data_IF_804847504389
#
_entry.id   IF_804847504389
#
_cell.length_a   1.000
_cell.length_b   1.000
_cell.length_c   1.000
_cell.angle_alpha   90.00
_cell.angle_beta   90.00
_cell.angle_gamma   90.00
#
_symmetry.space_group_name_H-M   'P 1'
#
loop_
_entity.id
_entity.type
_entity.pdbx_description
1 polymer ?
#
# COMPACT_ATOMS: atom_id res chain seq x y z
N UNK A 1 -33.94 14.03 26.26
CA UNK A 1 -33.80 12.59 25.76
C UNK A 1 -33.28 12.75 24.50
N UNK A 2 -31.30 12.89 24.83
CA UNK A 2 -30.37 12.94 24.09
C UNK A 2 -30.09 11.47 23.43
N UNK A 3 -30.44 11.48 21.86
CA UNK A 3 -30.16 10.25 21.21
C UNK A 3 -28.95 10.37 21.25
N UNK A 4 -28.11 9.16 21.68
CA UNK A 4 -27.13 8.38 21.75
C UNK A 4 -27.33 8.03 20.16
N UNK A 5 -26.80 8.77 19.41
CA UNK A 5 -26.52 8.14 17.60
C UNK A 5 -24.88 7.52 18.06
N UNK A 6 -24.72 6.34 17.68
CA UNK A 6 -24.27 5.10 18.15
C UNK A 6 -22.85 5.74 16.70
N UNK A 7 -21.65 6.10 16.75
CA UNK A 7 -20.35 6.45 16.22
C UNK A 7 -20.99 5.93 14.61
N UNK A 8 -21.01 6.54 13.95
CA UNK A 8 -20.72 5.97 12.42
C UNK A 8 -19.60 5.07 11.88
N UNK A 9 -20.21 4.01 11.62
CA UNK A 9 -18.87 2.96 11.40
C UNK A 9 -18.12 3.91 10.49
N UNK A 10 -16.72 3.07 10.69
CA UNK A 10 -15.65 3.70 9.47
C UNK A 10 -15.43 2.43 8.55
N UNK A 11 -15.52 3.11 6.95
CA UNK A 11 -15.75 2.24 6.08
C UNK A 11 -13.73 1.67 6.00
N UNK A 12 -13.81 0.26 5.67
CA UNK A 12 -12.47 0.14 5.66
C UNK A 12 -12.46 -1.19 3.76
N UNK A 13 -11.71 -0.91 3.23
CA UNK A 13 -11.61 -1.44 2.23
C UNK A 13 -10.65 -2.53 2.25
N UNK A 14 -10.47 -3.79 1.69
CA UNK A 14 -9.61 -4.74 1.56
C UNK A 14 -9.42 -5.24 0.51
N UNK A 15 -7.96 -5.29 0.04
CA UNK A 15 -7.88 -5.81 -1.66
C UNK A 15 -7.46 -7.37 -1.05
N UNK A 16 -8.16 -8.12 -1.42
CA UNK A 16 -7.71 -9.80 -1.75
C UNK A 16 -7.22 -10.49 -2.47
N UNK A 17 -6.79 -11.11 -2.27
CA UNK A 17 -5.64 -12.06 -4.07
C UNK A 17 -5.62 -13.30 -3.06
N UNK A 18 -6.40 -14.09 -3.66
CA UNK A 18 -5.52 -16.05 -3.45
C UNK A 18 -5.25 -16.50 -1.64
N UNK A 19 -5.24 -15.65 -0.56
CA UNK A 19 -4.76 -15.63 0.55
C UNK A 19 -6.43 -15.51 1.61
N UNK A 20 -7.31 -16.62 1.09
CA UNK A 20 -8.34 -16.55 2.08
C UNK A 20 -8.36 -16.53 3.80
N UNK A 21 -7.67 -17.26 3.95
CA UNK A 21 -7.19 -17.23 5.28
C UNK A 21 -7.05 -16.06 5.91
N UNK A 22 -5.64 -15.12 5.45
CA UNK A 22 -4.80 -14.39 5.82
C UNK A 22 -6.44 -13.21 6.14
N UNK A 23 -6.99 -12.94 4.95
CA UNK A 23 -8.15 -11.81 4.93
C UNK A 23 -9.49 -12.19 6.03
N UNK A 24 -9.59 -14.20 6.28
CA UNK A 24 -10.30 -13.97 7.22
C UNK A 24 -9.86 -13.14 8.58
N UNK A 25 -8.66 -13.72 9.07
CA UNK A 25 -7.85 -12.80 10.27
C UNK A 25 -7.27 -11.71 9.73
N UNK A 26 -7.50 -10.87 8.96
CA UNK A 26 -7.51 -9.41 9.00
C UNK A 26 -8.68 -8.53 9.17
N UNK A 27 -10.44 -9.45 8.51
CA UNK A 27 -11.32 -8.86 8.92
C UNK A 27 -11.43 -9.26 10.33
N UNK A 28 -11.57 -10.33 10.78
CA UNK A 28 -11.93 -10.31 12.44
C UNK A 28 -10.85 -9.46 13.24
N UNK A 29 -9.54 -9.18 12.40
CA UNK A 29 -8.94 -8.39 13.76
C UNK A 29 -9.46 -7.09 13.35
N UNK A 30 -10.01 -6.49 12.23
CA UNK A 30 -11.05 -5.00 12.08
C UNK A 30 -11.85 -4.70 12.93
N UNK A 31 -12.87 -6.31 13.03
CA UNK A 31 -14.10 -6.27 13.66
C UNK A 31 -14.15 -6.43 15.23
N UNK A 32 -12.51 -6.65 15.94
CA UNK A 32 -12.48 -6.59 17.52
C UNK A 32 -11.89 -5.61 17.67
N UNK A 33 -11.44 -4.50 16.70
CA UNK A 33 -11.07 -3.18 17.49
C UNK A 33 -11.56 -2.40 18.22
N UNK A 34 -11.49 -1.17 18.57
CA UNK A 34 -12.26 -0.27 19.45
C UNK A 34 -13.34 0.28 18.71
N UNK A 35 -12.71 0.75 17.66
CA UNK A 35 -13.48 1.52 16.75
C UNK A 35 -14.94 0.62 15.79
N UNK A 36 -15.67 0.68 15.71
CA UNK A 36 -16.91 0.27 14.87
C UNK A 36 -16.43 0.81 13.09
N UNK A 37 -16.08 -0.77 12.44
CA UNK A 37 -16.23 -0.94 10.87
C UNK A 37 -17.19 -1.80 10.13
N UNK A 38 -17.04 -0.77 9.06
CA UNK A 38 -17.76 -1.79 7.93
C UNK A 38 -16.93 -2.35 6.81
N UNK A 39 -16.81 -3.72 6.66
CA UNK A 39 -15.77 -4.10 5.88
C UNK A 39 -16.24 -4.12 4.48
N UNK A 40 -15.44 -3.85 3.07
CA UNK A 40 -15.71 -4.36 1.84
C UNK A 40 -14.37 -4.83 1.57
N UNK A 41 -14.63 -6.22 1.55
CA UNK A 41 -13.44 -7.02 0.92
C UNK A 41 -13.44 -7.24 -1.29
N UNK A 42 -12.76 -6.55 -1.34
CA UNK A 42 -12.59 -6.59 -2.81
C UNK A 42 -11.71 -8.00 -2.79
N UNK A 43 -12.25 -9.07 -4.00
CA UNK A 43 -11.90 -9.79 -4.61
C UNK A 43 -11.40 -9.50 -5.89
N UNK A 44 -9.71 -9.75 -5.53
CA UNK A 44 -9.44 -9.26 -7.10
C UNK A 44 -8.94 -10.57 -8.36
N UNK A 45 -10.16 -10.77 -8.57
CA UNK A 45 -9.75 -12.48 -9.45
C UNK A 45 -9.08 -13.75 -9.00
N UNK A 46 -9.39 -13.99 -7.76
CA UNK A 46 -8.91 -15.12 -7.03
C UNK A 46 -9.06 -16.29 -7.62
N UNK A 47 -8.20 -17.18 -7.21
CA UNK A 47 -8.81 -18.77 -7.58
C UNK A 47 -9.79 -19.35 -6.97
N UNK A 48 -10.73 -19.71 -7.83
CA UNK A 48 -12.07 -20.40 -7.16
C UNK A 48 -12.22 -20.60 -6.11
N UNK A 49 -11.09 -22.10 -5.27
CA UNK A 49 -11.19 -22.51 -3.96
C UNK A 49 -10.99 -21.26 -2.68
N UNK A 50 -10.18 -20.34 -2.85
CA UNK A 50 -9.98 -19.01 -2.77
C UNK A 50 -10.85 -18.72 -2.40
N UNK A 51 -11.31 -18.01 -3.25
CA UNK A 51 -13.05 -17.69 -3.63
C UNK A 51 -14.69 -17.85 -2.36
N UNK A 52 -14.16 -19.28 -2.50
CA UNK A 52 -15.19 -19.92 -2.08
C UNK A 52 -15.01 -20.21 -0.56
N UNK A 53 -14.44 -20.03 -0.31
CA UNK A 53 -13.70 -20.10 1.16
C UNK A 53 -13.61 -18.19 1.82
N UNK A 54 -13.54 -17.61 0.75
CA UNK A 54 -13.61 -16.06 1.61
C UNK A 54 -15.52 -15.72 1.39
N UNK A 55 -15.87 -16.45 0.33
CA UNK A 55 -17.47 -16.22 0.20
C UNK A 55 -18.36 -16.97 1.55
N UNK A 56 -17.91 -17.87 1.94
CA UNK A 56 -18.07 -18.53 3.27
C UNK A 56 -18.35 -17.40 3.82
N UNK A 57 -17.21 -16.86 4.57
CA UNK A 57 -16.70 -16.03 5.83
C UNK A 57 -17.29 -15.36 5.70
N UNK A 58 -16.96 -14.71 4.95
CA UNK A 58 -18.13 -13.30 4.63
C UNK A 58 -19.87 -13.29 4.48
N UNK A 59 -20.28 -14.25 4.45
CA UNK A 59 -21.87 -14.55 4.57
C UNK A 59 -22.02 -14.60 6.25
N UNK A 60 -20.82 -15.67 6.69
CA UNK A 60 -21.31 -15.43 8.15
C UNK A 60 -21.15 -14.21 9.17
N UNK A 61 -20.81 -13.00 8.13
CA UNK A 61 -20.61 -12.30 8.72
C UNK A 61 -21.17 -10.69 8.12
N UNK A 62 -22.61 -11.47 7.43
CA UNK A 62 -22.60 -10.21 6.63
C UNK A 62 -23.22 -8.52 6.97
N UNK A 63 -23.62 -8.72 7.75
CA UNK A 63 -24.42 -7.36 8.94
C UNK A 63 -22.93 -6.50 8.71
N UNK A 64 -21.75 -6.91 8.61
CA UNK A 64 -20.14 -5.74 9.05
C UNK A 64 -19.54 -5.80 7.67
N UNK A 65 -19.48 -7.22 7.10
CA UNK A 65 -18.95 -7.57 5.60
C UNK A 65 -19.84 -7.43 4.61
N UNK A 66 -19.00 -7.20 3.35
CA UNK A 66 -19.54 -7.34 2.15
C UNK A 66 -18.50 -7.70 1.31
N UNK A 67 -18.49 -8.82 0.01
CA UNK A 67 -17.70 -8.91 -1.08
C UNK A 67 -18.06 -8.28 -2.08
N UNK A 68 -17.22 -7.80 -2.75
CA UNK A 68 -17.14 -7.87 -4.42
C UNK A 68 -16.46 -8.50 -5.08
N UNK A 69 -16.70 -8.91 -5.92
CA UNK A 69 -16.00 -9.88 -7.03
C UNK A 69 -15.24 -8.71 -8.35
N UNK A 70 -14.20 -8.52 -8.33
CA UNK A 70 -13.52 -8.32 -9.86
C UNK A 70 -13.71 -9.29 -11.02
N UNK A 71 -13.17 -10.51 -10.36
CA UNK A 71 -13.38 -11.51 -11.89
C UNK A 71 -11.69 -11.78 -12.27
N UNK A 72 -10.80 -10.52 -12.41
CA UNK A 72 -9.28 -11.17 -12.81
C UNK A 72 -8.20 -9.82 -11.98
N UNK A 73 -7.32 -9.95 -11.52
CA UNK A 73 -6.75 -9.43 -10.95
C UNK A 73 -5.87 -8.62 -11.49
N UNK A 74 -6.62 -6.84 -11.14
CA UNK A 74 -6.36 -6.11 -12.01
C UNK A 74 -5.28 -5.05 -11.32
N UNK A 75 -4.33 -5.54 -10.03
CA UNK A 75 -3.79 -4.47 -8.84
C UNK A 75 -4.03 -4.04 -8.09
N UNK A 76 -3.30 -3.85 -7.39
CA UNK A 76 -3.54 -3.28 -5.97
C UNK A 76 -4.25 -1.91 -6.14
N UNK A 77 -4.17 -0.62 -6.92
CA UNK A 77 -4.63 0.88 -7.05
C UNK A 77 -6.18 0.10 -7.18
N UNK A 78 -6.25 -0.44 -8.98
CA UNK A 78 -7.50 -0.79 -9.66
C UNK A 78 -8.47 -1.89 -8.86
N UNK A 79 -7.67 -2.58 -7.62
CA UNK A 79 -8.77 -3.30 -7.29
C UNK A 79 -9.06 -2.36 -5.61
N UNK A 80 -8.55 -1.53 -5.29
CA UNK A 80 -8.82 -0.81 -4.22
C UNK A 80 -10.24 0.23 -4.95
N UNK A 81 -9.71 1.21 -6.39
CA UNK A 81 -10.77 1.72 -6.90
C UNK A 81 -12.01 1.49 -7.05
N UNK A 82 -12.39 0.01 -6.93
CA UNK A 82 -13.57 -0.51 -6.80
C UNK A 82 -14.08 -0.19 -5.56
N UNK A 83 -13.60 -0.36 -4.40
CA UNK A 83 -14.14 -0.20 -2.98
C UNK A 83 -14.67 1.34 -2.40
N UNK A 84 -13.54 2.40 -3.50
CA UNK A 84 -13.27 3.30 -3.05
C UNK A 84 -14.18 3.66 -4.05
N UNK A 85 -14.58 3.64 -4.95
CA UNK A 85 -16.11 3.88 -5.57
C UNK A 85 -17.30 3.92 -5.12
N UNK A 86 -17.39 2.84 -4.06
CA UNK A 86 -18.45 2.32 -3.10
C UNK A 86 -18.48 3.78 -2.00
N UNK A 87 -17.57 3.62 -1.39
CA UNK A 87 -17.29 5.08 -0.39
C UNK A 87 -17.81 5.86 -0.69
N UNK A 88 -17.36 6.66 -1.93
CA UNK A 88 -17.55 7.82 -2.33
C UNK A 88 -18.95 8.12 -3.21
N UNK A 89 -19.43 6.77 -3.15
CA UNK A 89 -20.98 6.58 -3.97
C UNK A 89 -22.18 6.56 -2.45
N UNK A 90 -21.90 6.78 -1.23
CA UNK A 90 -22.53 6.37 0.09
C UNK A 90 -22.09 7.25 0.91
N UNK A 91 -23.27 8.74 1.01
CA UNK A 91 -22.74 9.66 1.87
C UNK A 91 -23.21 9.30 3.24
N UNK A 92 -23.67 7.81 3.64
CA UNK A 92 -23.50 7.58 5.01
C UNK A 92 -22.42 6.82 5.36
N UNK A 93 -21.25 6.12 4.78
CA UNK A 93 -19.45 6.19 5.14
C UNK A 93 -19.39 7.31 5.59
N UNK A 94 -19.25 8.56 6.05
CA UNK A 94 -18.75 9.44 6.63
C UNK A 94 -17.21 9.78 5.95
N UNK A 95 -16.57 10.56 6.53
CA UNK A 95 -15.21 11.49 6.26
C UNK A 95 -14.24 10.18 5.96
N UNK A 96 -14.04 9.20 6.33
CA UNK A 96 -12.84 8.59 6.02
C UNK A 96 -13.30 7.51 5.67
N UNK A 97 -11.98 6.21 4.85
CA UNK A 97 -12.38 5.20 4.50
C UNK A 97 -10.97 4.68 4.66
N UNK A 98 -10.50 3.95 5.52
CA UNK A 98 -9.38 2.67 5.56
C UNK A 98 -9.37 1.98 4.34
N UNK A 99 -8.59 1.67 4.26
CA UNK A 99 -7.62 0.98 2.26
C UNK A 99 -6.57 0.48 3.21
N UNK A 100 -6.21 -1.28 3.14
CA UNK A 100 -5.42 -1.96 3.37
C UNK A 100 -5.39 -3.51 2.61
N UNK A 101 -4.20 -4.00 2.19
CA UNK A 101 -4.11 -5.28 1.91
C UNK A 101 -4.75 -6.53 2.55
N UNK A 102 -4.94 -7.45 2.44
CA UNK A 102 -5.71 -8.97 3.03
C UNK A 102 -4.45 -9.14 4.08
N UNK A 103 -3.76 -8.58 4.10
CA UNK A 103 -2.75 -9.72 5.06
C UNK A 103 -1.87 -8.30 6.65
N UNK A 104 -3.25 -7.37 7.07
CA UNK A 104 -2.80 -6.63 8.51
C UNK A 104 -3.02 -6.81 9.14
N UNK A 105 -2.19 -6.57 10.03
CA UNK A 105 -3.00 -6.36 11.76
C UNK A 105 -2.81 -5.09 12.01
N UNK A 106 -3.87 -4.42 12.32
CA UNK A 106 -3.99 -2.54 13.02
C UNK A 106 -3.86 -3.32 14.30
N UNK A 107 -2.50 -2.80 15.40
CA UNK A 107 -2.49 -3.22 17.10
C UNK A 107 -3.42 -2.30 17.97
N UNK A 108 -4.42 -2.59 18.82
CA UNK A 108 -4.95 -2.09 19.21
C UNK A 108 -4.69 -0.35 19.90
N UNK A 109 -5.71 0.22 19.36
CA UNK A 109 -5.54 1.67 19.37
C UNK A 109 -5.08 2.50 18.03
N UNK A 110 -4.48 1.34 17.13
CA UNK A 110 -4.47 2.30 15.50
C UNK A 110 -5.34 2.98 14.95
N UNK A 111 -6.61 2.74 15.08
CA UNK A 111 -7.48 3.17 14.08
C UNK A 111 -8.31 4.69 14.57
N UNK A 112 -7.89 4.34 16.53
CA UNK A 112 -8.85 5.36 16.80
C UNK A 112 -7.62 6.41 17.04
N UNK A 113 -6.41 6.05 17.11
CA UNK A 113 -5.02 7.22 17.19
C UNK A 113 -4.99 8.11 15.68
N UNK A 114 -5.31 7.30 14.67
CA UNK A 114 -5.43 7.65 12.95
C UNK A 114 -6.39 9.13 13.37
N UNK A 115 -7.58 8.59 13.73
CA UNK A 115 -9.06 9.77 13.85
C UNK A 115 -8.55 10.66 14.73
N UNK A 116 -8.24 10.32 15.83
CA UNK A 116 -8.26 11.73 16.99
C UNK A 116 -7.05 12.60 15.68
N UNK A 117 -5.87 12.10 15.12
CA UNK A 117 -5.01 12.74 14.48
C UNK A 117 -5.70 13.49 13.22
N UNK A 118 -5.92 12.81 12.59
CA UNK A 118 -7.26 13.80 11.60
C UNK A 118 -8.07 14.41 11.88
N UNK A 119 -8.81 14.51 12.93
CA UNK A 119 -9.65 15.67 13.13
C UNK A 119 -8.82 16.84 13.76
N UNK A 120 -7.44 16.46 14.11
CA UNK A 120 -6.55 18.05 14.46
C UNK A 120 -6.16 18.38 13.13
N UNK A 121 -6.11 17.93 12.08
CA UNK A 121 -5.66 18.00 11.25
C UNK A 121 -6.55 18.91 9.59
N UNK A 122 -6.77 19.95 9.83
CA UNK A 122 -7.81 20.45 8.53
C UNK A 122 -8.02 19.81 7.64
N UNK A 123 -6.33 20.16 6.95
CA UNK A 123 -6.11 19.95 5.55
C UNK A 123 -5.34 18.26 5.41
N UNK A 124 -5.84 17.26 6.38
CA UNK A 124 -5.19 15.67 5.99
C UNK A 124 -5.99 15.70 4.97
N UNK A 125 -5.06 15.09 4.25
CA UNK A 125 -6.33 14.60 2.85
C UNK A 125 -5.81 12.76 2.75
N UNK A 126 -4.32 12.41 3.48
CA UNK A 126 -4.65 10.95 3.51
C UNK A 126 -3.21 10.50 4.73
N UNK A 127 -3.36 9.43 4.91
CA UNK A 127 -2.66 9.67 5.66
C UNK A 127 -2.28 7.88 6.09
N UNK A 128 -1.02 7.18 6.82
CA UNK A 128 -0.63 6.16 6.70
C UNK A 128 -0.61 5.60 8.43
N UNK A 129 -0.77 4.38 8.36
CA UNK A 129 -0.50 4.06 9.99
C UNK A 129 1.18 3.82 10.01
N UNK A 130 1.80 3.66 11.44
CA UNK A 130 3.12 3.35 11.44
C UNK A 130 3.12 1.63 11.44
N UNK A 131 4.34 1.47 10.54
CA UNK A 131 5.10 -0.06 10.03
C UNK A 131 6.05 -0.20 11.34
N UNK A 132 6.65 1.16 12.14
CA UNK A 132 7.09 0.77 13.05
C UNK A 132 8.71 0.30 12.78
N UNK A 133 9.53 0.37 11.45
CA UNK A 133 10.63 0.60 11.18
C UNK A 133 11.01 1.88 11.24
N UNK A 134 10.98 3.15 12.20
CA UNK A 134 11.17 3.95 12.26
C UNK A 134 11.44 4.93 11.03
N UNK A 135 10.96 4.99 9.79
CA UNK A 135 10.94 5.35 8.45
C UNK A 135 10.07 6.33 8.06
N UNK A 136 10.33 7.51 7.91
CA UNK A 136 9.01 7.92 6.91
C UNK A 136 9.31 7.82 5.67
N UNK A 137 8.11 7.83 4.63
CA UNK A 137 8.39 8.04 3.32
C UNK A 137 8.26 9.08 2.79
N UNK A 138 9.51 9.29 1.83
CA UNK A 138 10.10 10.07 0.96
C UNK A 138 9.66 10.04 -0.24
N UNK A 139 9.79 11.13 -1.39
CA UNK A 139 10.09 11.07 -2.66
C UNK A 139 11.41 11.85 -3.14
N UNK A 140 11.65 11.16 -3.45
CA UNK A 140 12.67 12.19 -4.57
C UNK A 140 11.66 12.61 -6.19
N UNK A 141 12.02 13.74 -6.45
CA UNK A 141 10.96 14.26 -7.50
C UNK A 141 12.07 14.41 -8.48
N UNK A 142 13.02 14.47 -8.73
CA UNK A 142 13.61 14.25 -9.95
C UNK A 142 13.94 12.60 -10.24
N UNK A 143 14.18 11.68 -9.31
CA UNK A 143 14.69 10.56 -9.51
C UNK A 143 13.75 9.12 -9.31
N UNK A 144 12.95 9.54 -8.42
CA UNK A 144 11.59 9.25 -8.20
C UNK A 144 12.27 7.86 -7.24
N UNK A 145 13.05 7.90 -6.28
CA UNK A 145 13.76 7.32 -5.66
C UNK A 145 12.96 7.40 -4.20
N UNK A 146 12.61 6.54 -3.73
CA UNK A 146 12.12 6.44 -2.16
C UNK A 146 13.12 6.60 -1.28
N UNK A 147 13.36 7.56 -0.84
CA UNK A 147 14.39 7.47 -0.35
C UNK A 147 14.33 7.59 1.42
N UNK A 148 14.80 6.85 2.47
CA UNK A 148 14.20 7.05 4.10
C UNK A 148 15.38 8.13 4.60
N UNK A 149 15.32 8.83 5.28
CA UNK A 149 16.63 9.29 5.40
C UNK A 149 17.16 8.68 6.82
N UNK A 150 18.02 8.38 7.00
CA UNK A 150 18.95 7.25 7.93
C UNK A 150 18.73 8.23 9.27
N UNK A 151 18.80 9.36 9.30
CA UNK A 151 18.94 10.20 10.56
C UNK A 151 18.46 10.41 11.97
N UNK A 152 17.21 9.66 11.90
CA UNK A 152 16.42 9.74 13.07
C UNK A 152 15.45 8.12 13.71
N UNK A 153 15.96 6.92 12.76
CA UNK A 153 15.69 5.72 12.82
C UNK A 153 15.41 5.11 14.35
N UNK A 154 14.41 5.11 15.41
CA UNK A 154 14.45 4.42 16.00
C UNK A 154 14.83 2.96 15.95
N UNK A 155 15.36 2.22 16.75
CA UNK A 155 15.48 0.84 16.60
C UNK A 155 14.22 0.06 16.05
N UNK A 156 14.45 -0.40 15.04
CA UNK A 156 12.96 -1.85 14.54
C UNK A 156 12.26 -2.45 15.74
N UNK A 157 11.13 -2.19 15.37
CA UNK A 157 10.45 -2.52 16.94
C UNK A 157 10.06 -2.00 18.09
N UNK A 158 10.73 -0.91 18.28
CA UNK A 158 10.72 -0.25 19.38
C UNK A 158 8.98 0.27 19.21
N UNK A 159 8.49 -0.17 19.82
CA UNK A 159 7.29 1.17 20.30
C UNK A 159 7.87 2.61 20.67
N UNK A 160 7.29 3.82 19.72
CA UNK A 160 7.66 5.03 20.25
C UNK A 160 6.81 5.54 21.09
N UNK A 161 8.01 5.85 21.97
CA UNK A 161 7.64 6.73 23.64
C UNK A 161 6.84 7.82 23.55
N UNK A 162 5.42 7.67 23.91
CA UNK A 162 4.69 8.78 23.51
C UNK A 162 3.07 8.58 22.78
N UNK A 163 2.44 9.78 22.99
CA UNK A 163 1.17 9.73 22.91
C UNK A 163 1.36 9.73 20.82
N UNK A 164 0.33 9.33 20.09
CA UNK A 164 0.48 9.52 18.83
C UNK A 164 0.51 10.64 18.14
N UNK A 165 0.97 11.03 17.45
CA UNK A 165 1.22 12.29 16.30
C UNK A 165 1.19 11.92 15.00
N UNK A 166 0.90 13.46 14.36
CA UNK A 166 1.35 13.46 12.60
C UNK A 166 2.68 14.12 12.66
N UNK A 167 3.46 13.26 11.29
CA UNK A 167 4.66 13.10 10.75
C UNK A 167 4.30 13.39 9.53
N UNK A 168 4.56 14.34 8.71
CA UNK A 168 4.27 14.96 7.46
C UNK A 168 5.14 13.87 6.81
N UNK A 169 4.73 13.23 5.85
CA UNK A 169 5.56 12.22 5.01
C UNK A 169 4.92 12.26 3.60
N UNK A 170 5.95 12.04 2.18
CA UNK A 170 5.63 12.41 0.83
C UNK A 170 4.62 11.48 0.47
N UNK A 171 4.40 10.60 0.52
CA UNK A 171 3.06 9.42 0.56
C UNK A 171 2.46 8.39 1.65
N UNK A 172 1.37 8.21 1.31
CA UNK A 172 1.18 7.32 3.00
C UNK A 172 1.72 5.84 2.63
N UNK A 173 2.04 4.93 3.68
CA UNK A 173 2.56 3.80 2.96
C UNK A 173 1.43 2.76 3.03
N UNK A 174 1.34 2.02 1.91
CA UNK A 174 0.55 1.09 1.27
C UNK A 174 -0.28 0.13 2.46
N UNK A 175 0.82 -0.33 3.50
CA UNK A 175 0.39 -1.33 4.58
C UNK A 175 -1.24 -0.92 4.98
N UNK A 176 -1.31 0.17 6.20
CA UNK A 176 -2.53 0.72 5.88
C UNK A 176 -2.77 2.37 6.05
N UNK A 177 -3.64 2.69 5.08
CA UNK A 177 -3.55 4.42 4.54
C UNK A 177 -5.23 4.44 5.16
N UNK A 178 -5.63 5.72 5.33
CA UNK A 178 -7.04 6.17 5.56
C UNK A 178 -6.67 7.59 4.92
N UNK A 179 -7.46 7.85 4.15
CA UNK A 179 -7.78 8.79 3.02
C UNK A 179 -9.47 9.61 3.29
N UNK A 180 -8.89 10.76 2.94
CA UNK A 180 -10.39 11.65 3.36
C UNK A 180 -11.60 11.76 1.79
N UNK A 181 -12.60 11.65 1.91
CA UNK A 181 -13.48 11.48 0.84
C UNK A 181 -13.33 13.14 0.28
N UNK A 182 -13.01 14.17 0.49
CA UNK A 182 -13.23 15.21 0.00
C UNK A 182 -11.86 15.25 -0.86
N UNK A 183 -11.07 14.98 -0.02
CA UNK A 183 -9.54 14.46 -1.30
C UNK A 183 -10.00 13.61 -2.07
N UNK A 184 -10.10 12.68 -1.95
CA UNK A 184 -10.23 11.55 -3.10
C UNK A 184 -11.40 12.02 -4.14
N UNK A 185 -12.78 12.93 -3.73
CA UNK A 185 -13.52 13.29 -4.38
C UNK A 185 -12.93 14.49 -5.40
N UNK A 186 -11.77 15.20 -5.01
CA UNK A 186 -11.12 16.83 -5.90
C UNK A 186 -10.13 15.80 -7.10
N UNK A 187 -9.13 15.23 -6.24
CA UNK A 187 -7.77 14.60 -7.12
C UNK A 187 -8.23 13.22 -7.58
N UNK A 188 -9.38 12.86 -7.54
CA UNK A 188 -9.72 11.25 -8.16
C UNK A 188 -9.28 10.15 -7.32
N UNK A 189 -8.93 9.10 -7.60
CA UNK A 189 -8.76 7.75 -7.38
C UNK A 189 -7.08 7.57 -7.88
N UNK A 190 -6.78 6.11 -7.64
CA UNK A 190 -5.83 5.65 -8.29
C UNK A 190 -5.47 5.67 -9.71
N UNK A 191 -4.30 5.55 -10.03
CA UNK A 191 -4.20 5.60 -11.40
C UNK A 191 -3.56 4.15 -11.98
N UNK A 192 -4.82 3.51 -12.97
CA UNK A 192 -4.45 2.20 -12.80
C UNK A 192 -3.61 1.59 -13.64
N UNK A 193 -2.64 2.57 -14.21
CA UNK A 193 -1.87 2.18 -15.22
C UNK A 193 -0.28 1.85 -14.33
N UNK A 194 -0.99 1.89 -13.28
CA UNK A 194 0.31 1.42 -11.97
C UNK A 194 0.53 0.13 -11.51
N UNK A 195 -0.97 -0.54 -11.65
CA UNK A 195 -1.40 -1.64 -11.58
C UNK A 195 -1.06 -2.09 -10.00
N UNK A 196 0.02 -2.13 -9.23
CA UNK A 196 0.48 -1.81 -8.08
C UNK A 196 2.59 -1.36 -7.92
N UNK A 197 2.39 -1.04 -6.97
CA UNK A 197 3.85 0.02 -6.56
C UNK A 197 3.80 1.51 -7.29
N UNK A 198 3.86 2.68 -6.10
CA UNK A 198 3.97 3.91 -6.75
C UNK A 198 2.41 4.55 -7.27
N UNK A 199 1.66 3.61 -7.01
CA UNK A 199 0.36 4.43 -7.12
C UNK A 199 0.36 4.95 -5.76
N UNK A 200 0.61 5.21 -4.73
CA UNK A 200 0.43 5.80 -3.34
C UNK A 200 1.18 7.06 -3.78
N UNK A 201 2.25 6.89 -3.86
CA UNK A 201 3.28 8.41 -4.47
C UNK A 201 2.48 9.01 -5.84
N UNK A 202 2.24 8.29 -6.38
CA UNK A 202 0.83 9.25 -7.45
C UNK A 202 0.22 9.97 -6.89
N UNK A 203 -0.92 9.43 -6.00
CA UNK A 203 -1.76 9.90 -5.62
C UNK A 203 -1.87 10.87 -4.42
N UNK A 204 -0.75 10.22 -3.87
CA UNK A 204 0.14 11.63 -2.55
C UNK A 204 0.37 12.71 -3.58
N UNK A 205 1.02 12.63 -5.09
CA UNK A 205 1.91 14.49 -5.55
C UNK A 205 -0.02 14.77 -5.80
N UNK A 206 -0.63 14.16 -6.26
CA UNK A 206 -1.88 14.95 -6.81
C UNK A 206 -2.80 15.59 -5.83
N UNK A 207 -2.61 15.07 -4.39
CA UNK A 207 -3.16 15.65 -3.15
C UNK A 207 -2.37 16.71 -2.94
N UNK A 208 -1.29 16.97 -2.95
CA UNK A 208 0.14 17.97 -2.68
C UNK A 208 -0.28 19.12 -3.15
N UNK A 209 -0.74 18.40 -4.91
CA UNK A 209 -0.55 19.82 -6.05
C UNK A 209 -1.89 20.21 -5.28
N UNK A 210 -2.90 19.63 -4.79
CA UNK A 210 -4.58 20.13 -4.66
C UNK A 210 -4.42 21.12 -2.95
N UNK A 211 -3.27 21.14 -2.26
CA UNK A 211 -3.26 21.63 -1.09
C UNK A 211 -3.08 21.09 0.36
N UNK A 212 -3.68 19.72 -0.30
CA UNK A 212 -4.02 18.55 1.11
C UNK A 212 -2.66 18.35 1.37
N UNK A 213 -2.17 17.51 2.72
CA UNK A 213 -1.41 17.03 3.88
C UNK A 213 -1.34 15.85 3.94
N UNK A 214 0.13 15.01 4.22
CA UNK A 214 -0.20 13.78 3.55
C UNK A 214 0.73 13.82 4.94
N UNK A 215 0.62 12.12 5.87
CA UNK A 215 1.17 12.44 7.04
C UNK A 215 1.10 10.63 7.36
N UNK A 216 2.00 10.61 8.51
CA UNK A 216 2.24 8.98 9.08
C UNK A 216 2.25 9.70 10.48
N UNK A 217 1.29 8.56 10.93
CA UNK A 217 0.96 8.67 12.65
C UNK A 217 1.47 8.25 13.43
N UNK A 218 2.81 8.45 13.98
CA UNK A 218 3.25 7.28 14.76
C UNK A 218 2.74 7.28 15.72
N UNK A 219 3.09 6.30 16.07
CA UNK A 219 2.07 5.10 17.17
C UNK A 219 1.11 4.27 16.70
N UNK A 220 0.17 4.67 16.09
CA UNK A 220 -0.57 3.88 15.65
C UNK A 220 -0.10 3.16 14.52
N UNK A 221 -0.16 1.66 15.53
CA UNK A 221 1.24 0.85 14.60
C UNK A 221 -0.34 -0.53 13.91
N UNK A 222 1.06 -0.87 12.63
CA UNK A 222 0.31 -1.44 11.97
C UNK A 222 1.27 -2.61 11.91
N UNK A 223 1.38 -3.97 11.56
CA UNK A 223 2.20 -4.74 10.72
C UNK A 223 1.35 -5.68 9.66
N UNK A 224 2.61 -5.92 8.54
CA UNK A 224 2.00 -6.93 7.76
C UNK A 224 2.15 -8.14 8.10
N UNK A 225 1.48 -9.15 8.49
CA UNK A 225 1.67 -10.18 8.46
C UNK A 225 2.53 -11.56 7.08
N UNK A 226 2.57 -11.43 6.06
CA UNK A 226 2.67 -12.15 5.15
C UNK A 226 3.70 -11.29 4.07
N UNK A 227 4.73 -11.68 3.51
CA UNK A 227 5.36 -11.00 2.52
C UNK A 227 4.50 -11.18 1.04
N UNK A 228 4.72 -9.93 0.38
CA UNK A 228 4.13 -9.98 -1.04
C UNK A 228 4.80 -10.60 -1.76
N UNK A 229 4.18 -10.10 -2.97
CA UNK A 229 4.74 -10.84 -4.44
C UNK A 229 6.96 -11.14 -4.41
N UNK A 230 6.32 -12.19 -5.60
CA UNK A 230 8.19 -12.62 -6.08
C UNK A 230 9.33 -11.64 -6.48
N UNK A 231 9.95 -11.45 -5.97
CA UNK A 231 11.23 -10.29 -6.47
C UNK A 231 11.52 -9.84 -7.42
N UNK A 232 11.04 -10.64 -8.80
CA UNK A 232 11.03 -10.62 -9.91
C UNK A 232 9.88 -8.96 -10.08
N UNK A 233 8.68 -9.64 -10.06
CA UNK A 233 7.68 -9.07 -10.05
C UNK A 233 7.31 -7.60 -9.50
N UNK A 234 8.39 -7.41 -8.08
CA UNK A 234 8.73 -6.37 -7.77
C UNK A 234 9.53 -5.23 -8.51
N UNK A 235 10.68 -6.18 -8.97
CA UNK A 235 11.95 -5.46 -9.55
C UNK A 235 11.18 -4.85 -10.97
N UNK A 236 10.21 -5.43 -11.56
CA UNK A 236 9.72 -5.27 -13.01
C UNK A 236 9.36 -4.27 -12.73
N UNK A 237 7.93 -4.13 -11.76
CA UNK A 237 6.98 -3.21 -11.33
C UNK A 237 7.19 -1.79 -10.83
N UNK A 238 8.35 -1.79 -9.83
CA UNK A 238 8.85 -0.73 -9.18
C UNK A 238 9.82 -0.21 -10.62
N UNK A 239 10.45 -0.67 -11.49
CA UNK A 239 11.49 -0.13 -12.51
C UNK A 239 10.46 0.42 -13.38
N UNK A 240 9.43 -0.15 -13.97
CA UNK A 240 8.09 0.81 -14.82
C UNK A 240 7.75 1.79 -14.21
N UNK A 241 7.20 1.41 -12.98
CA UNK A 241 5.94 2.46 -12.64
C UNK A 241 6.88 3.73 -11.90
N UNK A 242 8.36 3.48 -11.20
CA UNK A 242 9.03 4.62 -10.99
C UNK A 242 9.41 5.35 -12.05
N UNK A 243 9.65 4.94 -13.32
CA UNK A 243 9.53 5.65 -14.64
C UNK A 243 8.40 6.29 -15.27
N UNK A 244 7.55 5.88 -15.24
CA UNK A 244 6.00 6.94 -15.02
C UNK A 244 5.95 7.74 -14.28
N UNK A 245 6.20 7.27 -12.24
CA UNK A 245 6.02 8.46 -11.69
C UNK A 245 6.62 9.74 -11.92
N UNK A 246 8.15 9.44 -12.53
CA UNK A 246 8.89 10.41 -12.58
C UNK A 246 8.88 11.16 -13.60
N UNK A 247 8.01 10.44 -15.05
CA UNK A 247 8.05 11.19 -15.68
C UNK A 247 6.53 11.87 -15.90
N UNK A 248 5.43 12.02 -14.61
CA UNK A 248 4.58 12.70 -14.42
C UNK A 248 4.85 13.52 -13.37
N UNK A 249 5.78 13.82 -13.02
CA UNK A 249 5.71 14.82 -11.58
C UNK A 249 7.11 15.65 -12.26
N UNK A 250 8.24 15.25 -13.30
CA UNK A 250 8.98 16.15 -13.40
C UNK A 250 9.65 15.87 -15.09
N UNK A 251 8.82 15.13 -16.09
CA UNK A 251 8.43 15.29 -17.27
C UNK A 251 10.03 14.42 -18.16
N UNK A 252 9.61 14.26 -19.33
CA UNK A 252 10.43 13.17 -20.22
C UNK A 252 12.13 13.32 -20.17
N UNK A 253 12.48 14.13 -19.45
CA UNK A 253 13.82 14.55 -19.34
C UNK A 253 14.67 14.12 -18.43
N UNK A 254 13.94 13.95 -16.79
CA UNK A 254 13.99 13.28 -15.70
C UNK A 254 13.76 11.87 -16.13
N UNK A 255 12.83 11.40 -16.61
CA UNK A 255 12.04 10.12 -16.68
C UNK A 255 13.36 9.40 -17.94
N UNK A 256 14.22 10.27 -18.52
CA UNK A 256 15.43 9.65 -19.45
C UNK A 256 16.50 9.56 -18.93
N UNK A 257 16.85 10.26 -17.58
CA UNK A 257 18.19 10.32 -17.21
C UNK A 257 17.60 9.13 -15.87
N UNK A 258 16.23 8.70 -15.13
CA UNK A 258 16.21 7.34 -13.96
C UNK A 258 16.50 6.47 -15.22
N UNK A 259 15.71 6.34 -16.58
CA UNK A 259 15.85 4.90 -17.18
C UNK A 259 17.81 4.72 -17.52
N UNK A 260 18.39 6.05 -17.54
CA UNK A 260 20.00 5.45 -17.97
C UNK A 260 20.29 5.43 -16.50
N UNK A 261 20.08 5.50 -15.57
CA UNK A 261 20.49 5.13 -14.22
C UNK A 261 20.30 4.14 -13.77
N UNK A 262 18.82 3.45 -14.40
CA UNK A 262 18.64 1.97 -13.87
C UNK A 262 19.52 1.25 -15.17
N UNK A 263 19.77 1.47 -16.29
CA UNK A 263 20.59 0.70 -17.16
C UNK A 263 22.02 0.38 -16.64
N UNK A 264 22.87 1.57 -15.88
CA UNK A 264 23.70 1.57 -15.53
C UNK A 264 24.02 0.87 -14.15
N UNK A 265 22.85 0.38 -13.26
CA UNK A 265 22.53 -0.23 -11.77
C UNK A 265 22.61 -1.19 -12.66
N UNK A 266 22.08 -2.00 -13.46
CA UNK A 266 21.59 -3.15 -14.12
C UNK A 266 22.76 -3.84 -14.79
N UNK A 267 23.41 -2.64 -15.23
CA UNK A 267 24.68 -3.70 -16.00
C UNK A 267 25.73 -3.43 -14.99
N UNK A 268 25.93 -2.70 -13.78
CA UNK A 268 26.77 -2.83 -12.82
C UNK A 268 26.55 -3.90 -11.92
N UNK A 269 25.07 -4.14 -11.89
CA UNK A 269 24.65 -5.49 -10.82
C UNK A 269 25.07 -7.32 -11.51
N UNK A 270 24.51 -6.97 -12.73
CA UNK A 270 25.30 -8.10 -13.43
C UNK A 270 26.74 -8.09 -13.63
N UNK A 271 27.51 -7.28 -13.52
CA UNK A 271 28.98 -7.40 -13.56
C UNK A 271 29.59 -7.59 -12.23
N UNK A 272 29.21 -6.91 -11.20
CA UNK A 272 29.43 -7.30 -9.73
C UNK A 272 28.47 -7.11 -9.18
N UNK A 273 27.78 -9.10 -8.67
CA UNK A 273 26.92 -8.83 -7.77
C UNK A 273 26.84 -8.29 -6.19
N UNK A 274 28.23 -7.75 -5.59
CA UNK A 274 28.07 -7.17 -4.51
C UNK A 274 27.73 -5.98 -4.46
N UNK A 275 27.07 -5.24 -5.89
CA UNK A 275 26.44 -4.22 -5.70
C UNK A 275 25.03 -4.12 -5.67
N UNK A 276 24.60 -5.29 -5.87
CA UNK A 276 23.30 -5.37 -6.11
C UNK A 276 22.38 -5.02 -4.89
N UNK A 277 21.01 -4.74 -5.24
CA UNK A 277 20.40 -3.93 -4.47
C UNK A 277 19.34 -4.99 -3.83
N UNK A 278 18.60 -5.11 -2.43
CA UNK A 278 18.05 -6.21 -1.87
C UNK A 278 17.20 -6.77 -3.14
N UNK A 279 16.01 -5.98 -3.84
CA UNK A 279 15.52 -6.39 -5.15
C UNK A 279 16.50 -5.85 -6.31
N UNK A 280 16.88 -7.36 -6.43
CA UNK A 280 17.71 -7.03 -8.20
C UNK A 280 17.43 -8.19 -8.90
N UNK A 281 16.65 -8.07 -10.29
CA UNK A 281 16.46 -9.32 -10.97
C UNK A 281 16.65 -8.78 -12.40
N UNK A 282 17.79 -8.92 -13.01
CA UNK A 282 18.15 -7.98 -14.37
C UNK A 282 17.19 -8.16 -15.87
N UNK A 283 16.41 -9.02 -15.69
CA UNK A 283 15.36 -9.84 -16.79
C UNK A 283 14.01 -8.69 -16.57
N UNK A 284 13.49 -9.09 -15.06
CA UNK A 284 12.74 -7.67 -14.41
C UNK A 284 12.71 -6.34 -15.29
N UNK A 285 13.76 -5.71 -14.61
CA UNK A 285 14.61 -4.72 -15.27
C UNK A 285 14.80 -4.07 -16.75
N UNK A 286 15.22 -5.26 -17.40
CA UNK A 286 15.34 -5.17 -19.05
C UNK A 286 13.88 -5.01 -19.26
N UNK A 287 12.87 -6.12 -18.65
CA UNK A 287 10.99 -5.70 -19.40
C UNK A 287 10.45 -4.50 -18.84
N UNK A 288 10.74 -4.10 -17.21
CA UNK A 288 10.25 -3.09 -16.92
C UNK A 288 10.28 -1.78 -17.90
N UNK A 289 12.22 -1.36 -18.01
CA UNK A 289 12.29 -0.15 -19.29
C UNK A 289 11.77 -0.52 -20.50
N UNK A 290 11.56 -1.48 -21.37
CA UNK A 290 10.63 -2.13 -22.96
C UNK A 290 9.43 -1.45 -22.29
N UNK A 291 8.35 -2.04 -21.56
CA UNK A 291 7.06 -1.75 -21.27
C UNK A 291 6.93 -0.23 -21.31
N UNK A 292 7.81 0.20 -19.91
CA UNK A 292 7.88 1.98 -19.83
C UNK A 292 7.54 2.56 -21.22
N UNK A 293 8.82 2.29 -22.17
CA UNK A 293 9.43 2.96 -23.63
C UNK A 293 8.19 2.63 -24.58
N UNK A 294 7.41 1.61 -24.38
CA UNK A 294 6.36 0.46 -25.24
C UNK A 294 4.74 1.06 -24.75
N UNK A 295 4.38 1.99 -23.75
CA UNK A 295 3.51 2.28 -22.83
C UNK A 295 2.58 1.09 -22.72
N UNK A 296 3.30 -0.06 -21.90
CA UNK A 296 2.42 -1.41 -21.74
C UNK A 296 2.46 -0.91 -20.22
N UNK A 297 1.52 -0.91 -19.98
CA UNK A 297 0.97 -0.52 -18.40
C UNK A 297 -0.08 -1.76 -17.77
N UNK A 298 -0.34 -1.91 -16.85
CA UNK A 298 -1.38 -2.65 -16.31
C UNK A 298 -0.46 -3.78 -15.32
N UNK A 299 -0.87 -5.43 -15.94
CA UNK A 299 -0.20 -6.54 -14.93
C UNK A 299 1.08 -6.51 -15.76
N UNK A 300 2.18 -7.22 -14.83
CA UNK A 300 3.33 -7.93 -15.40
C UNK A 300 3.14 -8.94 -16.30
N UNK A 301 4.11 -9.23 -17.08
CA UNK A 301 4.09 -10.49 -18.03
C UNK A 301 4.20 -11.46 -17.23
N UNK A 302 2.80 -12.92 -18.08
CA UNK A 302 3.44 -14.12 -17.61
C UNK A 302 4.63 -14.87 -17.18
N UNK A 303 5.49 -14.21 -18.19
CA UNK A 303 6.91 -14.68 -17.98
C UNK A 303 8.12 -14.56 -17.27
N UNK A 304 7.13 -13.05 -16.14
CA UNK A 304 7.98 -12.54 -14.36
C UNK A 304 6.95 -13.17 -13.47
N UNK A 305 5.76 -13.35 -13.82
CA UNK A 305 4.64 -13.96 -12.83
C UNK A 305 4.72 -15.05 -12.44
N UNK A 306 5.86 -15.46 -12.31
CA UNK A 306 6.14 -16.94 -11.48
C UNK A 306 4.93 -17.21 -10.47
N UNK A 307 4.25 -19.12 -10.81
CA UNK A 307 3.24 -19.19 -9.85
C UNK A 307 3.81 -19.02 -8.13
N UNK A 308 3.16 -18.58 -7.40
CA UNK A 308 3.99 -18.31 -5.62
C UNK A 308 4.56 -19.59 -5.53
N UNK A 309 5.84 -19.83 -5.55
CA UNK A 309 6.99 -20.63 -5.24
C UNK A 309 6.08 -20.64 -3.91
N UNK A 310 5.84 -22.24 -3.36
CA UNK A 310 5.70 -22.59 -2.03
C UNK A 310 6.88 -21.39 -1.36
N UNK A 311 6.71 -21.20 -0.23
CA UNK A 311 6.89 -20.10 0.68
C UNK A 311 7.67 -20.91 1.23
N UNK A 312 9.20 -20.70 1.22
CA UNK A 312 10.61 -21.10 2.21
C UNK A 312 10.75 -20.63 3.39
N UNK A 313 10.41 -20.47 4.80
CA UNK A 313 10.55 -19.67 5.84
C UNK A 313 12.33 -19.58 6.74
N UNK A 314 12.76 -20.45 5.41
CA UNK A 314 14.01 -20.69 5.93
C UNK A 314 14.60 -19.47 5.47
N UNK A 315 14.54 -18.93 4.36
CA UNK A 315 15.12 -17.60 3.97
C UNK A 315 15.19 -16.12 4.42
N UNK A 316 14.13 -16.33 5.34
CA UNK A 316 13.97 -14.84 6.30
C UNK A 316 14.59 -14.63 7.50
N UNK A 317 14.92 -16.04 8.13
CA UNK A 317 15.15 -16.00 9.42
C UNK A 317 16.49 -15.59 9.47
N UNK A 318 17.51 -14.83 8.22
CA UNK A 318 18.49 -14.83 8.57
C UNK A 318 19.31 -13.42 8.58
N UNK A 319 18.03 -12.11 8.41
CA UNK A 319 18.34 -10.77 8.63
C UNK A 319 18.21 -9.89 10.07
N UNK A 320 17.63 -11.00 11.04
CA UNK A 320 17.70 -10.39 12.63
C UNK A 320 18.90 -10.98 13.17
N UNK A 321 20.22 -11.48 12.63
CA UNK A 321 21.16 -11.99 13.94
C UNK A 321 22.44 -11.14 13.43
N UNK A 322 22.55 -10.26 12.27
CA UNK A 322 23.68 -9.41 11.66
C UNK A 322 24.23 -8.65 12.71
N UNK A 323 23.82 -7.94 13.32
CA UNK A 323 23.83 -6.46 14.24
C UNK A 323 24.51 -6.49 15.58
N UNK A 324 24.41 -7.80 16.72
CA UNK A 324 25.39 -7.85 17.70
C UNK A 324 26.66 -8.41 17.47
N UNK A 325 27.58 -7.66 17.32
CA UNK A 325 28.92 -7.43 17.41
C UNK A 325 29.91 -6.43 17.22
#
# INVERSE_FOLDING_TARGET
>A
MTLSTSPTPVRVVLVHWNQAQACIETIDRFLHREVPVRITVIDNGSRPQALEELRRAVQDRQSQVSLIEVGANAGFGPGANVGLREFLADPEDGEWVVLAPHDVDPFPGCLSAMLAEAESQPMAGLMCADVGDGMIPVIDPYFGGMVVPASQVPPAGAAPAGAAHWEDAAFPHGTLMMLRRDCLAEIGLFDERFFSYCEEADLALRARAAGWSIGLIRGARVQNIHIGSGLAVVDYLQTRNTLLLVQEMSGNYHAFIRAWFTIVQTLRGIQKPSTRPIIFDARARVMGLRDFVLRRFGPPPSSIASPPSQFDPSLHGATNNANAG
#
